data_IF_319111047625
#
_entry.id   IF_319111047625
#
_cell.length_a   1.000
_cell.length_b   1.000
_cell.length_c   1.000
_cell.angle_alpha   90.00
_cell.angle_beta   90.00
_cell.angle_gamma   90.00
#
_symmetry.space_group_name_H-M   'P 1'
#
loop_
_entity.id
_entity.type
_entity.pdbx_description
1 polymer ?
#
# COMPACT_ATOMS: atom_id res chain seq x y z
N UNK A 1 -4.05 0.68 18.34
CA UNK A 1 -3.24 0.09 19.38
C UNK A 1 -1.02 0.34 18.84
N UNK A 2 -1.05 0.51 17.61
CA UNK A 2 0.19 0.52 17.03
C UNK A 2 0.83 1.74 17.55
N UNK A 3 0.21 2.66 17.14
CA UNK A 3 1.01 4.56 17.53
C UNK A 3 1.29 4.35 19.08
N UNK A 4 0.06 4.07 19.77
CA UNK A 4 0.01 4.37 20.78
C UNK A 4 1.20 3.60 21.61
N UNK A 5 1.84 2.66 21.18
CA UNK A 5 3.31 1.60 21.72
C UNK A 5 3.78 2.45 21.07
N UNK A 6 4.19 3.51 20.08
CA UNK A 6 5.18 3.78 19.25
C UNK A 6 5.53 5.55 20.40
N UNK A 7 4.38 6.04 20.90
CA UNK A 7 4.08 7.06 21.55
C UNK A 7 4.98 6.73 23.38
N UNK A 8 4.15 5.67 23.55
CA UNK A 8 4.81 4.78 24.72
C UNK A 8 6.74 4.86 24.47
N UNK A 9 6.49 4.79 23.67
CA UNK A 9 8.51 4.50 23.33
C UNK A 9 9.08 5.61 23.29
N UNK A 10 8.36 6.50 22.47
CA UNK A 10 8.92 8.23 22.23
C UNK A 10 9.05 8.87 24.11
N UNK A 11 8.01 8.23 24.67
CA UNK A 11 7.77 8.92 25.81
C UNK A 11 9.25 8.49 26.82
N UNK A 12 9.97 7.01 27.30
CA UNK A 12 11.08 6.86 27.27
C UNK A 12 12.27 7.03 26.43
N UNK A 13 12.27 7.54 25.90
CA UNK A 13 13.57 8.17 24.76
C UNK A 13 13.90 7.73 23.63
N UNK A 14 12.88 6.79 23.17
CA UNK A 14 13.14 5.31 22.13
C UNK A 14 12.44 5.55 21.28
N UNK A 15 13.47 6.79 19.93
CA UNK A 15 12.33 7.45 18.96
C UNK A 15 12.71 6.80 17.55
N UNK A 16 13.85 5.64 17.47
CA UNK A 16 14.27 5.13 16.27
C UNK A 16 13.49 3.76 15.80
N UNK A 17 12.16 4.17 15.90
CA UNK A 17 11.25 2.69 15.49
C UNK A 17 10.46 2.92 14.92
N UNK A 18 9.63 2.37 13.86
CA UNK A 18 8.68 2.71 12.36
C UNK A 18 8.12 1.44 12.44
N UNK A 19 6.81 1.84 11.46
CA UNK A 19 5.91 0.32 11.67
C UNK A 19 6.19 -0.46 10.17
N UNK A 20 6.35 -2.04 10.55
CA UNK A 20 6.38 -2.65 9.56
C UNK A 20 4.99 -2.83 8.89
N UNK A 21 4.37 -2.37 8.13
CA UNK A 21 2.98 -2.57 7.12
C UNK A 21 2.50 -3.65 6.73
N UNK A 22 2.10 -4.58 6.68
CA UNK A 22 1.83 -5.63 6.61
C UNK A 22 0.24 -5.53 5.71
N UNK A 23 0.16 -5.46 4.42
CA UNK A 23 -0.78 -4.81 4.01
C UNK A 23 -1.92 -6.18 4.38
N UNK A 24 -2.45 -7.02 4.47
CA UNK A 24 -3.35 -8.04 4.77
C UNK A 24 -3.63 -8.02 5.75
N UNK A 25 -2.81 -7.89 6.77
CA UNK A 25 -3.01 -7.76 9.02
C UNK A 25 -3.87 -6.07 8.43
N UNK A 26 -3.78 -5.41 7.83
CA UNK A 26 -4.72 -4.22 7.48
C UNK A 26 -5.89 -4.62 6.97
N UNK A 27 -6.18 -5.00 5.73
CA UNK A 27 -7.51 -5.77 4.94
C UNK A 27 -8.39 -6.20 6.15
N UNK A 28 -7.75 -6.96 6.77
CA UNK A 28 -7.95 -8.62 8.02
C UNK A 28 -8.63 -6.99 9.20
N UNK A 29 -8.66 -6.06 9.23
CA UNK A 29 -8.78 -5.10 10.40
C UNK A 29 -10.14 -4.07 9.94
N UNK A 30 -10.41 -4.27 8.41
CA UNK A 30 -11.02 -2.91 7.63
C UNK A 30 -10.09 -1.83 7.91
N UNK A 31 -9.08 -1.86 7.75
CA UNK A 31 -8.20 -1.06 7.65
C UNK A 31 -7.52 -0.33 5.97
N UNK A 32 -8.26 0.96 5.94
CA UNK A 32 -7.55 1.21 4.56
C UNK A 32 -6.07 1.61 4.09
N UNK A 33 -5.51 0.94 2.83
CA UNK A 33 -4.23 0.76 3.05
C UNK A 33 -3.30 2.07 2.98
N UNK A 34 -4.00 2.71 1.92
CA UNK A 34 -3.15 4.10 1.34
C UNK A 34 -3.70 5.35 2.32
N UNK A 35 -4.80 5.44 3.17
CA UNK A 35 -5.11 5.96 3.96
C UNK A 35 -3.77 5.60 5.59
N UNK A 36 -3.80 4.38 5.72
CA UNK A 36 -3.05 4.22 6.82
C UNK A 36 -1.60 4.64 6.22
N UNK A 37 -0.73 4.01 5.05
CA UNK A 37 0.18 4.55 4.59
C UNK A 37 0.38 6.03 4.71
N UNK A 38 -0.50 6.95 4.54
CA UNK A 38 -0.41 8.77 4.26
C UNK A 38 -0.23 8.54 5.48
N UNK A 39 -1.14 8.31 6.43
CA UNK A 39 -1.58 8.72 7.92
C UNK A 39 0.66 8.24 8.65
N UNK A 40 1.27 7.13 8.34
CA UNK A 40 2.03 6.70 8.94
C UNK A 40 3.69 7.35 8.15
N UNK A 41 3.21 8.26 7.15
CA UNK A 41 4.19 8.82 6.00
C UNK A 41 4.13 10.48 6.66
N UNK A 42 2.91 10.92 7.41
CA UNK A 42 2.85 11.92 7.85
C UNK A 42 3.67 12.35 8.89
N UNK A 43 3.50 11.27 9.94
CA UNK A 43 4.42 11.14 10.86
C UNK A 43 5.41 10.95 11.17
N UNK A 44 5.94 10.29 10.08
CA UNK A 44 7.56 9.83 9.85
C UNK A 44 7.73 8.35 10.59
N UNK A 45 6.70 7.44 10.98
CA UNK A 45 6.37 6.31 10.91
C UNK A 45 6.26 5.25 9.69
N UNK A 46 5.97 5.82 8.45
CA UNK A 46 6.16 4.36 7.55
C UNK A 46 7.72 3.96 7.18
N UNK A 47 7.58 2.44 8.17
CA UNK A 47 8.69 1.56 7.67
C UNK A 47 8.50 0.86 6.77
N UNK A 48 9.38 -0.34 6.92
CA UNK A 48 9.40 -1.66 6.11
C UNK A 48 7.82 -1.96 5.46
N UNK A 49 7.74 -2.72 4.69
CA UNK A 49 6.43 -3.05 3.90
C UNK A 49 6.16 -4.82 4.27
N UNK A 50 5.44 -5.08 4.24
CA UNK A 50 5.07 -6.98 3.69
C UNK A 50 4.09 -6.09 2.90
N UNK A 51 4.57 -7.00 1.82
CA UNK A 51 3.77 -6.56 0.10
C UNK A 51 3.12 -8.02 0.38
N UNK A 52 1.66 -8.38 0.36
CA UNK A 52 0.55 -9.29 0.47
C UNK A 52 -1.15 -9.12 -0.01
N UNK A 53 -1.48 -10.27 -0.21
CA UNK A 53 -3.22 -9.68 -0.33
C UNK A 53 -3.82 -10.87 0.44
N UNK A 54 -5.01 -10.67 0.02
CA UNK A 54 -6.11 -11.81 0.46
C UNK A 54 -7.80 -11.42 0.89
N UNK A 55 -8.17 -12.64 1.31
CA UNK A 55 -9.88 -12.08 1.16
C UNK A 55 -10.02 -11.36 2.41
N UNK A 56 -9.14 -10.89 3.49
CA UNK A 56 -9.37 -10.02 4.68
C UNK A 56 -10.53 -11.18 5.89
N UNK A 57 -10.72 -12.07 6.20
CA UNK A 57 -10.86 -12.66 7.23
C UNK A 57 -9.78 -13.28 8.05
N UNK A 58 -8.38 -14.32 7.07
CA UNK A 58 -7.50 -14.36 7.59
C UNK A 58 -5.87 -13.85 6.95
N UNK A 59 -4.91 -14.44 7.48
CA UNK A 59 -3.72 -13.53 7.09
C UNK A 59 -3.23 -14.74 5.87
N UNK A 60 -3.77 -14.54 4.68
CA UNK A 60 -3.65 -15.39 3.71
C UNK A 60 -2.51 -15.54 2.72
N UNK A 61 -1.71 -14.35 3.13
CA UNK A 61 -0.68 -14.07 2.25
C UNK A 61 -0.37 -14.25 0.63
N UNK A 62 -1.68 -13.86 0.51
CA UNK A 62 -1.80 -14.50 -1.36
C UNK A 62 -0.77 -13.06 -1.92
N UNK A 63 -0.76 -13.95 -3.60
CA UNK A 63 0.33 -12.62 -4.70
C UNK A 63 -0.58 -11.07 -4.02
N UNK A 64 0.12 -10.39 -3.87
CA UNK A 64 0.05 -8.74 -4.26
C UNK A 64 -0.78 -8.77 -5.21
N UNK A 65 -1.91 -7.82 -4.18
CA UNK A 65 -2.74 -6.52 -5.12
C UNK A 65 -3.74 -7.63 -6.17
N UNK A 66 -3.68 -9.14 -6.06
CA UNK A 66 -4.72 -9.85 -6.42
C UNK A 66 -6.45 -10.00 -6.06
N UNK A 67 -6.79 -9.73 -4.49
CA UNK A 67 -7.78 -9.06 -3.99
C UNK A 67 -8.58 -7.57 -4.30
N UNK A 68 -7.28 -7.26 -3.28
CA UNK A 68 -7.31 -5.70 -3.57
C UNK A 68 -6.37 -4.89 -4.15
N UNK A 69 -7.02 -4.85 -5.30
CA UNK A 69 -5.76 -4.29 -6.66
C UNK A 69 -6.55 -2.92 -6.68
N UNK A 70 -7.85 -1.98 -6.21
CA UNK A 70 -7.65 -0.57 -6.52
C UNK A 70 -6.95 0.12 -5.79
N UNK A 71 -6.99 -0.88 -4.28
CA UNK A 71 -6.49 0.16 -2.69
C UNK A 71 -5.23 -0.35 -3.00
N UNK A 72 -4.02 -1.45 -3.39
CA UNK A 72 -3.08 -1.42 -4.22
C UNK A 72 -2.47 -0.51 -4.98
N UNK A 73 -3.36 -0.18 -5.83
CA UNK A 73 -3.18 0.89 -6.69
C UNK A 73 -2.96 2.19 -6.26
N UNK A 74 -4.26 2.69 -5.02
CA UNK A 74 -4.05 4.31 -4.21
C UNK A 74 -2.83 4.20 -3.61
N UNK A 75 -2.84 2.73 -2.71
CA UNK A 75 -1.23 2.84 -1.87
C UNK A 75 0.29 3.46 -2.52
N UNK A 76 0.47 2.83 -4.00
CA UNK A 76 1.21 2.82 -5.04
C UNK A 76 1.21 4.42 -4.93
N UNK A 77 -0.30 5.39 -5.19
CA UNK A 77 -0.27 6.52 -5.57
C UNK A 77 0.45 7.19 -4.56
N UNK A 78 0.32 6.43 -3.26
CA UNK A 78 0.46 7.16 -1.58
C UNK A 78 1.95 6.87 -1.82
N UNK A 79 2.47 5.96 -1.98
CA UNK A 79 4.40 5.63 -1.74
C UNK A 79 5.04 6.68 -2.78
N UNK A 80 3.94 6.84 -3.97
CA UNK A 80 4.95 7.69 -4.75
C UNK A 80 4.81 9.48 -4.62
N UNK A 81 3.63 9.45 -3.47
CA UNK A 81 3.39 11.14 -2.75
C UNK A 81 4.26 11.53 -1.72
N UNK A 82 4.37 10.56 -0.78
CA UNK A 82 5.49 10.27 0.53
C UNK A 82 6.99 10.04 0.15
N UNK A 83 7.25 9.77 -1.41
CA UNK A 83 8.42 9.59 -1.86
C UNK A 83 9.32 8.13 -1.33
N UNK A 84 8.66 6.80 -0.95
CA UNK A 84 8.87 5.88 -0.31
C UNK A 84 9.63 5.26 -1.46
N UNK A 85 10.62 4.82 -1.07
CA UNK A 85 11.79 4.04 -1.64
C UNK A 85 13.06 4.93 -2.01
N UNK A 86 13.00 6.46 -2.23
CA UNK A 86 13.72 7.41 -2.56
C UNK A 86 14.99 7.30 -1.92
N UNK A 87 15.65 6.67 -0.57
CA UNK A 87 16.59 6.85 0.25
C UNK A 87 16.82 5.41 0.53
N UNK A 88 16.33 4.29 -0.53
CA UNK A 88 17.00 3.11 -0.56
C UNK A 88 15.73 2.00 -0.39
N UNK A 89 14.52 2.34 0.35
CA UNK A 89 13.74 1.46 1.01
C UNK A 89 13.36 0.40 -0.09
N UNK A 90 12.73 -0.77 0.39
CA UNK A 90 12.53 -1.87 -0.59
C UNK A 90 11.41 -2.64 -0.07
N UNK A 91 10.50 -2.98 -0.95
CA UNK A 91 9.22 -3.72 -0.52
C UNK A 91 9.54 -5.26 -0.41
N UNK A 92 9.44 -5.86 1.33
CA UNK A 92 9.02 -7.34 1.57
C UNK A 92 8.08 -7.44 1.02
N UNK A 93 8.13 -8.92 0.28
CA UNK A 93 6.64 -10.03 -0.25
C UNK A 93 6.61 -10.94 0.74
N UNK A 94 5.71 -10.61 1.75
CA UNK A 94 5.36 -11.72 2.89
C UNK A 94 4.39 -12.47 2.28
N UNK A 95 4.48 -13.66 1.83
CA UNK A 95 3.83 -14.48 0.62
C UNK A 95 4.14 -16.00 1.33
N UNK A 96 3.01 -16.61 1.62
CA UNK A 96 2.70 -17.97 1.93
C UNK A 96 2.36 -18.65 0.91
N UNK A 97 2.95 -19.07 -0.35
CA UNK A 97 1.88 -20.02 -1.26
C UNK A 97 1.83 -21.55 -1.43
N UNK A 98 0.55 -21.61 -0.75
CA UNK A 98 0.12 -22.61 -0.31
C UNK A 98 -0.05 -23.85 -1.50
N UNK A 99 -0.71 -23.52 -2.52
CA UNK A 99 -1.05 -23.95 -3.53
C UNK A 99 -0.26 -23.66 -4.77
N UNK A 100 0.37 -22.90 -4.92
CA UNK A 100 1.23 -22.63 -6.34
C UNK A 100 2.75 -22.42 -6.12
N UNK A 101 3.37 -22.92 -7.61
CA UNK A 101 5.07 -22.62 -7.57
C UNK A 101 5.23 -21.52 -7.06
N UNK A 102 5.95 -21.91 -5.27
CA UNK A 102 6.11 -21.23 -4.54
C UNK A 102 7.35 -19.57 -5.81
N UNK A 103 8.09 -19.82 -6.45
CA UNK A 103 8.87 -19.07 -7.44
C UNK A 103 8.65 -18.55 -8.26
N UNK A 104 7.61 -19.16 -8.79
CA UNK A 104 6.55 -18.59 -9.34
C UNK A 104 5.46 -17.38 -8.78
N UNK A 105 4.99 -17.55 -7.51
CA UNK A 105 4.03 -16.20 -7.18
C UNK A 105 5.24 -15.22 -6.53
N UNK A 106 6.56 -15.43 -5.95
CA UNK A 106 7.11 -14.46 -5.80
C UNK A 106 7.21 -13.81 -7.46
N UNK A 107 7.47 -14.65 -8.21
CA UNK A 107 8.07 -13.60 -9.65
C UNK A 107 6.84 -12.87 -10.25
N UNK A 108 5.77 -13.59 -10.37
CA UNK A 108 4.08 -13.23 -10.38
C UNK A 108 4.05 -11.56 -9.66
N UNK A 109 4.27 -11.78 -8.19
CA UNK A 109 3.86 -10.60 -7.06
C UNK A 109 4.72 -9.19 -7.76
N UNK A 110 6.06 -9.34 -7.95
CA UNK A 110 6.81 -8.47 -8.51
C UNK A 110 6.86 -7.98 -9.65
N UNK A 111 6.15 -8.59 -10.71
CA UNK A 111 5.48 -7.95 -11.81
C UNK A 111 4.60 -7.27 -11.43
N UNK A 112 3.25 -8.27 -11.07
CA UNK A 112 2.07 -7.17 -10.47
C UNK A 112 2.69 -5.92 -9.89
N UNK A 113 3.08 -6.02 -8.80
CA UNK A 113 3.25 -4.60 -8.41
C UNK A 113 4.00 -3.67 -9.29
N UNK A 114 5.35 -4.10 -9.91
CA UNK A 114 5.37 -2.89 -11.13
C UNK A 114 4.59 -2.98 -12.04
N UNK A 115 3.83 -3.26 -12.41
CA UNK A 115 2.15 -3.10 -13.42
C UNK A 115 1.89 -1.90 -12.60
N UNK A 116 1.07 -2.04 -11.30
CA UNK A 116 0.20 -1.52 -10.35
C UNK A 116 1.24 0.09 -9.94
N UNK A 117 2.22 -0.05 -9.93
CA UNK A 117 3.12 1.61 -9.73
C UNK A 117 3.10 1.70 -11.03
N UNK A 118 2.92 1.45 -12.53
CA UNK A 118 3.54 1.82 -13.62
C UNK A 118 2.15 2.36 -14.15
N UNK A 119 0.83 2.00 -13.25
CA UNK A 119 -0.73 2.53 -13.58
C UNK A 119 -0.81 3.70 -12.20
N UNK A 120 0.04 3.90 -11.44
CA UNK A 120 0.01 4.76 -10.57
C UNK A 120 0.65 6.06 -10.93
N UNK A 121 1.46 5.70 -11.91
CA UNK A 121 2.47 6.77 -12.52
C UNK A 121 1.78 7.39 -13.66
N UNK A 122 0.79 7.08 -14.25
CA UNK A 122 0.32 7.29 -15.03
C UNK A 122 -0.77 8.18 -14.48
N UNK A 123 -1.45 8.10 -13.48
CA UNK A 123 -2.69 8.93 -12.86
C UNK A 123 -2.30 10.49 -12.89
N UNK A 124 -2.97 11.24 -13.39
CA UNK A 124 -2.53 12.63 -13.31
C UNK A 124 -3.51 12.77 -11.81
N UNK A 125 -2.13 13.30 -10.76
CA UNK A 125 -2.39 13.61 -9.54
C UNK A 125 -3.25 14.53 -8.94
N UNK A 126 -2.88 15.71 -9.94
CA UNK A 126 -3.10 16.85 -9.69
C UNK A 126 -5.20 16.79 -10.04
N UNK A 127 -5.32 16.22 -10.70
CA UNK A 127 -6.66 16.80 -11.17
C UNK A 127 -7.41 15.67 -10.23
N UNK A 128 -6.52 14.39 -10.05
CA UNK A 128 -7.59 13.41 -9.07
C UNK A 128 -8.02 14.45 -7.67
N UNK A 129 -6.64 14.73 -6.74
CA UNK A 129 -6.60 16.25 -5.87
C UNK A 129 -8.02 16.48 -6.32
N UNK A 130 -7.99 17.26 -7.37
CA UNK A 130 -9.13 18.11 -7.50
C UNK A 130 -10.43 17.73 -7.64
N UNK A 131 -10.62 16.16 -7.95
CA UNK A 131 -11.86 15.64 -8.30
C UNK A 131 -12.38 14.85 -6.52
N UNK A 132 -10.79 14.70 -5.79
CA UNK A 132 -11.36 14.58 -4.80
C UNK A 132 -11.80 15.59 -3.67
N UNK A 133 -11.36 17.07 -3.61
CA UNK A 133 -11.76 17.88 -3.06
C UNK A 133 -13.10 18.63 -3.41
N UNK A 134 -13.99 18.18 -4.48
CA UNK A 134 -14.93 18.49 -5.35
C UNK A 134 -15.73 17.45 -4.50
N UNK A 135 -15.75 16.51 -3.86
CA UNK A 135 -16.42 14.98 -4.05
C UNK A 135 -16.93 14.26 -5.11
N UNK A 136 -16.40 14.59 -6.07
CA UNK A 136 -16.92 13.81 -7.70
C UNK A 136 -16.13 12.59 -7.62
N UNK A 137 -16.46 11.78 -7.12
CA UNK A 137 -16.38 10.70 -7.29
C UNK A 137 -16.35 9.97 -8.73
N UNK A 138 -17.21 10.16 -9.31
CA UNK A 138 -17.10 9.57 -11.30
C UNK A 138 -15.94 9.84 -11.70
N UNK A 139 -15.77 11.79 -11.84
CA UNK A 139 -14.52 12.69 -12.17
C UNK A 139 -13.16 11.66 -11.57
N UNK A 140 -13.15 11.38 -10.57
CA UNK A 140 -12.07 10.42 -9.76
C UNK A 140 -11.65 9.08 -10.58
N UNK A 141 -12.59 8.36 -10.54
CA UNK A 141 -12.77 6.75 -11.67
C UNK A 141 -12.74 7.24 -12.86
N UNK A 142 -12.86 8.29 -13.73
CA UNK A 142 -12.52 8.72 -15.15
C UNK A 142 -10.93 8.36 -15.04
N UNK A 143 -10.20 9.54 -14.41
CA UNK A 143 -8.90 9.61 -13.93
C UNK A 143 -8.41 8.23 -13.98
N UNK A 144 -8.65 7.65 -13.06
CA UNK A 144 -7.95 6.39 -12.60
C UNK A 144 -8.22 5.15 -13.29
N UNK A 145 -9.26 5.60 -14.53
CA UNK A 145 -9.54 4.16 -15.31
C UNK A 145 -8.66 4.70 -16.62
N UNK A 146 -8.78 6.03 -17.31
CA UNK A 146 -7.41 6.27 -17.98
C UNK A 146 -6.40 5.91 -18.18
N UNK A 147 -5.94 6.10 -16.54
CA UNK A 147 -4.53 5.46 -16.81
C UNK A 147 -4.67 4.40 -16.83
N UNK A 148 -5.58 3.41 -16.27
CA UNK A 148 -5.56 1.85 -16.99
C UNK A 148 -6.06 1.74 -18.64
N UNK A 149 -6.39 2.52 -19.10
CA UNK A 149 -6.30 2.45 -21.26
C UNK A 149 -7.94 2.38 -21.07
N UNK A 150 -8.66 2.72 -20.19
CA UNK A 150 -10.31 3.19 -21.16
C UNK A 150 -10.26 4.39 -21.75
#
# INVERSE_FOLDING_TARGET
MCLFVIHKLRDQGIDNVQVNMDWQHLIMNDEHLPEYAALLASEGLLGHQHANSGGGTFDDDNMVGATAFMETLELALEFRRCGYGSSGERLGFDLYPYTEDQVGTVRRSVLHWRFIDSVAARIDDAALREAQQAKDAVRAYEIVYAALGA
#
